data_IF_870544842750
#
_entry.id   IF_870544842750
#
_cell.length_a   1.000
_cell.length_b   1.000
_cell.length_c   1.000
_cell.angle_alpha   90.00
_cell.angle_beta   90.00
_cell.angle_gamma   90.00
#
_symmetry.space_group_name_H-M   'P 1'
#
loop_
_entity.id
_entity.type
_entity.pdbx_description
1 polymer ?
#
# COMPACT_ATOMS: atom_id res chain seq x y z
N UNK A 1 5.82 -18.38 7.74
CA UNK A 1 4.53 -17.57 8.73
C UNK A 1 5.36 -16.12 8.75
N UNK A 2 4.74 -15.09 8.38
CA UNK A 2 5.31 -13.62 8.44
C UNK A 2 4.63 -13.10 9.93
N UNK A 3 5.63 -12.67 11.16
CA UNK A 3 5.03 -12.25 11.93
C UNK A 3 5.36 -10.48 11.70
N UNK A 4 4.08 -10.38 11.55
CA UNK A 4 3.57 -8.85 11.91
C UNK A 4 3.89 -8.30 13.04
N UNK A 5 4.92 -6.79 12.87
CA UNK A 5 5.67 -6.35 13.92
C UNK A 5 4.93 -5.25 14.22
N UNK A 6 3.38 -4.87 14.44
CA UNK A 6 3.02 -3.57 14.47
C UNK A 6 1.51 -4.41 15.54
N UNK A 7 2.00 -4.43 16.83
CA UNK A 7 1.19 -3.91 18.23
C UNK A 7 2.22 -2.64 18.91
N UNK A 8 2.04 -1.46 18.60
CA UNK A 8 2.14 -0.08 19.07
C UNK A 8 1.51 0.05 20.65
N UNK A 9 1.88 -0.25 21.35
CA UNK A 9 1.39 0.31 22.75
C UNK A 9 1.31 1.80 23.23
N UNK A 10 0.78 2.58 22.95
CA UNK A 10 0.87 3.93 23.39
C UNK A 10 1.30 4.07 24.79
N UNK A 11 2.31 4.78 25.32
CA UNK A 11 2.73 4.51 26.82
C UNK A 11 4.55 4.49 26.15
N UNK A 12 5.09 5.48 26.51
CA UNK A 12 6.16 5.51 26.23
C UNK A 12 7.71 4.63 26.78
N UNK A 13 7.71 3.30 26.70
CA UNK A 13 8.29 2.24 26.57
C UNK A 13 9.00 1.74 24.86
N UNK A 14 10.09 2.04 25.15
CA UNK A 14 11.11 1.52 23.83
C UNK A 14 10.39 0.26 23.63
N UNK A 15 10.33 -0.72 23.18
CA UNK A 15 10.58 -1.85 22.78
C UNK A 15 11.19 -2.20 22.02
N UNK A 16 11.77 -3.24 22.08
CA UNK A 16 13.34 -3.83 21.83
C UNK A 16 13.15 -5.84 21.75
N UNK A 17 13.09 -5.56 20.56
CA UNK A 17 12.89 -6.83 19.53
C UNK A 17 14.68 -7.41 18.96
N UNK A 18 15.05 -8.29 19.56
CA UNK A 18 16.54 -9.09 19.17
C UNK A 18 15.84 -9.96 17.79
N UNK A 19 16.17 -10.18 16.51
CA UNK A 19 16.37 -11.13 15.61
C UNK A 19 17.79 -11.85 15.62
N UNK A 20 17.94 -12.77 15.90
CA UNK A 20 18.66 -13.32 16.30
C UNK A 20 18.73 -15.03 14.79
N UNK A 21 19.99 -14.98 14.56
CA UNK A 21 20.72 -16.75 13.94
C UNK A 21 19.68 -16.23 12.39
N UNK A 22 19.69 -14.88 11.67
CA UNK A 22 19.22 -14.67 10.60
C UNK A 22 19.83 -14.59 9.65
N UNK A 23 19.22 -15.47 8.51
CA UNK A 23 20.12 -15.04 7.10
C UNK A 23 19.53 -13.37 6.71
N UNK A 24 20.31 -12.61 6.82
CA UNK A 24 19.82 -11.39 6.41
C UNK A 24 20.31 -10.54 5.45
N UNK A 25 19.08 -10.02 3.99
CA UNK A 25 19.56 -9.84 2.79
C UNK A 25 20.48 -8.37 2.92
N UNK A 26 21.10 -8.03 2.90
CA UNK A 26 22.17 -6.69 3.22
C UNK A 26 23.23 -6.77 1.76
N UNK A 27 23.72 -5.35 1.81
CA UNK A 27 24.84 -5.20 0.71
C UNK A 27 24.89 -6.11 -0.66
N UNK A 28 23.45 -5.93 -0.71
CA UNK A 28 23.25 -7.58 -2.16
C UNK A 28 23.35 -8.62 -1.99
N UNK A 29 23.66 -9.09 -1.00
CA UNK A 29 23.90 -10.51 -0.57
C UNK A 29 23.38 -11.14 0.90
N UNK A 30 22.97 -12.58 1.18
CA UNK A 30 22.18 -12.72 2.59
C UNK A 30 24.11 -12.88 3.38
N UNK A 31 23.91 -12.58 4.26
CA UNK A 31 24.78 -12.55 5.46
C UNK A 31 24.18 -13.08 6.87
N UNK A 32 24.83 -13.95 7.79
CA UNK A 32 24.26 -14.26 8.84
C UNK A 32 24.30 -13.08 9.73
N UNK A 33 23.60 -12.62 10.09
CA UNK A 33 23.07 -11.40 11.06
C UNK A 33 22.36 -11.55 12.16
N UNK A 34 22.65 -10.95 13.52
CA UNK A 34 21.47 -10.26 14.20
C UNK A 34 20.75 -9.25 13.80
N UNK A 35 19.52 -8.85 14.28
CA UNK A 35 18.92 -7.56 13.89
C UNK A 35 18.70 -6.97 15.22
N UNK A 36 18.77 -6.29 15.59
CA UNK A 36 17.85 -5.24 16.85
C UNK A 36 16.70 -4.36 16.35
N UNK A 37 16.19 -4.35 16.46
CA UNK A 37 14.81 -3.37 16.30
C UNK A 37 14.46 -2.58 17.42
N UNK A 38 14.51 -1.25 17.38
CA UNK A 38 13.68 -0.42 18.19
C UNK A 38 12.15 0.14 17.84
N UNK A 39 11.35 0.52 18.92
CA UNK A 39 10.12 1.21 18.12
C UNK A 39 10.32 0.58 16.45
N UNK A 40 9.73 -0.52 16.22
CA UNK A 40 9.52 -0.80 14.92
C UNK A 40 10.73 -0.74 13.75
N UNK A 41 11.64 -0.52 14.36
CA UNK A 41 13.05 0.06 13.23
C UNK A 41 14.09 -0.62 13.53
N UNK A 42 15.17 -1.26 12.77
CA UNK A 42 16.07 -1.50 12.67
C UNK A 42 17.21 -0.27 13.43
N UNK A 43 17.78 -0.83 14.21
CA UNK A 43 18.62 0.21 14.81
C UNK A 43 19.96 0.18 15.04
N UNK A 44 19.96 -1.55 14.81
CA UNK A 44 21.51 -2.31 14.64
C UNK A 44 21.23 -3.62 13.38
N UNK A 45 22.33 -3.50 12.95
CA UNK A 45 22.40 -5.32 12.59
C UNK A 45 23.75 -5.67 12.81
N UNK A 46 24.05 -6.85 12.83
CA UNK A 46 25.25 -7.77 13.79
C UNK A 46 25.77 -6.79 15.20
N UNK A 47 26.55 -7.59 15.66
CA UNK A 47 27.28 -7.26 17.31
C UNK A 47 26.05 -6.59 18.49
N UNK A 48 25.26 -7.75 18.30
CA UNK A 48 23.87 -7.61 19.20
C UNK A 48 24.08 -8.32 20.22
N UNK A 49 25.31 -9.17 20.84
CA UNK A 49 25.03 -9.65 22.00
C UNK A 49 25.18 -8.92 23.18
N UNK A 50 24.85 -9.51 24.33
CA UNK A 50 24.47 -8.89 25.47
C UNK A 50 23.47 -7.71 25.45
N UNK A 51 22.35 -7.68 24.25
CA UNK A 51 21.70 -6.35 24.76
C UNK A 51 20.44 -7.06 25.31
N UNK A 52 20.03 -6.32 26.45
CA UNK A 52 18.54 -6.79 26.98
C UNK A 52 17.84 -6.40 26.09
N UNK A 53 16.77 -6.96 25.56
CA UNK A 53 15.88 -6.90 25.08
C UNK A 53 14.45 -7.81 25.32
N UNK A 54 13.30 -7.00 25.28
CA UNK A 54 11.75 -7.37 25.62
C UNK A 54 11.74 -8.52 24.95
N UNK A 55 11.85 -8.77 23.64
CA UNK A 55 11.41 -9.63 22.89
C UNK A 55 13.04 -10.48 21.96
N UNK A 56 12.92 -12.07 22.34
CA UNK A 56 14.09 -12.27 21.19
C UNK A 56 13.63 -13.35 20.39
N UNK A 57 13.50 -13.09 19.16
CA UNK A 57 12.93 -14.44 17.97
C UNK A 57 14.45 -14.62 17.58
N UNK A 58 14.12 -16.31 17.19
CA UNK A 58 14.95 -16.96 16.67
C UNK A 58 14.73 -17.60 15.17
N UNK A 59 15.51 -17.08 14.59
CA UNK A 59 15.04 -17.08 13.21
C UNK A 59 15.38 -18.28 12.51
N UNK A 60 16.58 -19.30 13.46
CA UNK A 60 17.19 -20.18 12.96
C UNK A 60 17.39 -20.70 11.51
N UNK A 61 18.21 -19.63 11.15
CA UNK A 61 18.62 -19.39 9.53
C UNK A 61 17.73 -19.20 8.96
N UNK A 62 17.02 -18.77 8.95
CA UNK A 62 15.75 -18.00 8.01
C UNK A 62 16.17 -17.24 7.27
N UNK A 63 15.61 -16.78 6.53
CA UNK A 63 15.97 -15.40 5.30
C UNK A 63 15.09 -13.81 6.26
N UNK A 64 15.74 -13.04 6.19
CA UNK A 64 15.38 -12.33 6.48
C UNK A 64 15.65 -10.58 5.30
N UNK A 65 14.47 -10.34 4.28
CA UNK A 65 14.00 -9.58 3.53
C UNK A 65 13.36 -8.34 3.63
N UNK A 66 13.45 -7.44 2.97
CA UNK A 66 12.60 -6.33 2.71
C UNK A 66 11.19 -7.13 2.34
N UNK A 67 10.14 -6.33 2.55
CA UNK A 67 8.73 -6.82 2.39
C UNK A 67 8.11 -6.60 1.15
N UNK A 68 7.30 -7.16 0.61
CA UNK A 68 7.29 -6.75 -0.74
C UNK A 68 6.11 -5.61 -0.50
N UNK A 69 6.07 -4.39 -1.71
CA UNK A 69 5.67 -3.45 -2.00
C UNK A 69 4.47 -3.89 -2.98
N UNK A 70 3.32 -3.54 -2.72
CA UNK A 70 2.39 -3.90 -4.15
C UNK A 70 1.49 -3.05 -4.19
N UNK A 71 2.15 -1.80 -5.55
CA UNK A 71 1.56 -0.85 -5.76
C UNK A 71 -0.24 -0.66 -6.48
N UNK A 72 -0.70 -2.21 -7.32
CA UNK A 72 -1.09 -2.52 -8.34
C UNK A 72 -2.47 -3.66 -7.56
N UNK A 73 -3.13 -3.85 -7.15
CA UNK A 73 -4.20 -4.34 -6.84
C UNK A 73 -5.88 -4.30 -6.89
N UNK A 74 -6.35 -5.21 -7.23
CA UNK A 74 -7.69 -4.62 -7.19
C UNK A 74 -8.47 -5.52 -5.57
N UNK A 75 -7.75 -6.16 -5.35
CA UNK A 75 -8.54 -7.24 -3.89
C UNK A 75 -7.40 -8.61 -4.02
N UNK A 76 -8.06 -9.35 -2.99
CA UNK A 76 -7.49 -10.29 -2.56
C UNK A 76 -9.00 -11.21 -1.84
N UNK A 77 -8.72 -12.66 -1.53
CA UNK A 77 -9.52 -13.49 -1.07
C UNK A 77 -11.02 -13.33 -0.75
N UNK A 78 -11.01 -12.85 -2.23
CA UNK A 78 -12.68 -12.75 -2.36
C UNK A 78 -13.10 -11.72 -1.86
N UNK A 79 -12.25 -10.30 -1.90
CA UNK A 79 -12.70 -9.44 -1.41
C UNK A 79 -12.23 -8.41 -2.72
N UNK A 80 -12.89 -7.35 -3.32
CA UNK A 80 -13.10 -6.33 -4.04
C UNK A 80 -12.42 -5.20 -4.00
N UNK A 81 -12.18 -4.83 -4.52
CA UNK A 81 -11.27 -3.11 -3.55
C UNK A 81 -12.72 -2.30 -3.74
N UNK A 82 -13.24 -2.23 -5.02
CA UNK A 82 -14.26 -1.25 -5.26
C UNK A 82 -15.47 -1.17 -4.59
N UNK A 83 -15.99 -2.32 -4.05
CA UNK A 83 -17.24 -2.94 -3.38
C UNK A 83 -16.44 -3.61 -2.03
N UNK A 84 -15.46 -3.33 -1.30
CA UNK A 84 -14.76 -3.70 -0.41
C UNK A 84 -15.54 -2.83 1.07
N UNK A 85 -15.87 -3.33 2.42
CA UNK A 85 -16.21 -2.26 3.67
C UNK A 85 -15.04 -2.31 4.35
N UNK A 86 -14.78 -1.96 5.34
CA UNK A 86 -13.35 -1.70 6.46
C UNK A 86 -13.07 -3.33 7.21
N UNK A 87 -13.73 -4.14 6.90
CA UNK A 87 -13.15 -5.82 7.54
C UNK A 87 -13.10 -6.26 6.12
N UNK A 88 -13.49 -5.26 4.97
CA UNK A 88 -12.95 -6.49 3.62
C UNK A 88 -11.06 -5.55 3.32
N UNK A 89 -11.19 -4.45 3.72
CA UNK A 89 -9.60 -4.05 3.77
C UNK A 89 -8.98 -4.87 4.86
N UNK A 90 -9.09 -4.79 5.95
CA UNK A 90 -8.52 -5.70 6.96
C UNK A 90 -8.00 -7.24 6.45
N UNK A 91 -9.34 -8.19 6.04
CA UNK A 91 -8.99 -9.01 5.66
C UNK A 91 -7.58 -9.01 4.01
N UNK A 92 -8.20 -8.33 3.50
CA UNK A 92 -6.86 -8.33 2.55
C UNK A 92 -5.43 -8.01 3.15
N UNK A 93 -5.39 -6.72 3.43
CA UNK A 93 -3.99 -6.62 4.58
C UNK A 93 -3.43 -7.46 5.22
N UNK A 94 -4.12 -8.56 6.00
CA UNK A 94 -3.85 -9.90 6.65
C UNK A 94 -3.58 -10.69 5.74
N UNK A 95 -4.22 -11.13 4.48
CA UNK A 95 -3.43 -12.05 3.67
C UNK A 95 -2.67 -11.85 3.00
N UNK A 96 -1.79 -10.29 2.57
CA UNK A 96 -0.74 -9.84 2.23
C UNK A 96 0.11 -9.73 3.29
N UNK A 97 -0.24 -9.58 4.61
CA UNK A 97 0.96 -9.85 5.20
C UNK A 97 1.58 -10.99 4.86
N UNK A 98 0.55 -12.03 4.92
CA UNK A 98 0.85 -13.26 5.14
C UNK A 98 1.69 -13.76 4.11
N UNK A 99 1.49 -13.23 3.10
CA UNK A 99 2.08 -13.14 1.74
C UNK A 99 3.47 -12.83 1.69
N UNK A 100 4.15 -11.88 2.59
CA UNK A 100 5.11 -11.23 2.37
C UNK A 100 4.99 -9.86 2.06
N UNK A 101 3.89 -9.51 1.69
CA UNK A 101 4.09 -7.62 1.17
C UNK A 101 3.31 -7.29 2.36
N UNK A 102 4.45 -6.03 2.83
CA UNK A 102 4.17 -5.49 3.75
C UNK A 102 3.42 -4.10 3.65
N UNK A 103 3.21 -3.55 2.42
CA UNK A 103 2.69 -2.43 1.80
C UNK A 103 2.13 -2.21 1.33
N UNK A 104 1.30 -1.85 0.56
CA UNK A 104 0.30 -1.79 -1.03
C UNK A 104 -0.69 -0.48 -0.88
N UNK A 105 -1.14 -0.08 -2.14
CA UNK A 105 -2.17 0.80 -2.61
C UNK A 105 -3.54 -0.31 -2.91
N UNK A 106 -4.41 0.53 -2.59
CA UNK A 106 -5.41 -0.03 -3.22
C UNK A 106 -5.87 0.21 -4.33
N UNK A 107 -6.27 -0.57 -5.25
CA UNK A 107 -6.79 0.04 -6.63
C UNK A 107 -7.67 0.37 -6.96
N UNK A 108 -8.58 0.92 -7.21
CA UNK A 108 -10.16 1.22 -7.41
C UNK A 108 -10.15 1.40 -8.94
N UNK A 109 -10.57 0.35 -9.64
CA UNK A 109 -11.12 0.31 -10.97
C UNK A 109 -12.22 1.56 -11.53
N UNK A 110 -11.80 2.06 -12.47
CA UNK A 110 -13.01 2.73 -13.46
C UNK A 110 -14.04 2.40 -12.97
N UNK A 111 -14.90 3.07 -11.93
CA UNK A 111 -16.49 3.21 -11.64
C UNK A 111 -17.14 4.34 -12.21
N UNK A 112 -18.59 4.26 -11.45
CA UNK A 112 -19.49 5.67 -11.31
C UNK A 112 -18.55 6.37 -10.13
N UNK A 113 -18.72 7.71 -9.98
CA UNK A 113 -18.22 8.34 -9.08
C UNK A 113 -18.61 8.40 -8.51
N UNK A 114 -19.83 7.92 -7.61
CA UNK A 114 -20.66 7.62 -6.40
C UNK A 114 -19.91 6.26 -6.12
N UNK A 115 -19.39 4.95 -6.87
CA UNK A 115 -18.84 3.76 -6.41
C UNK A 115 -17.60 4.41 -6.22
N UNK A 116 -16.70 5.00 -6.94
CA UNK A 116 -15.54 5.60 -6.10
C UNK A 116 -15.00 6.39 -4.77
N UNK A 117 -16.31 7.17 -5.07
CA UNK A 117 -16.76 8.11 -3.52
C UNK A 117 -17.20 6.76 -2.56
N UNK A 118 -17.91 5.60 -2.95
CA UNK A 118 -18.01 4.61 -1.71
C UNK A 118 -16.59 4.18 -1.29
N UNK A 119 -15.82 3.55 -2.29
CA UNK A 119 -14.04 3.12 -2.19
C UNK A 119 -13.84 3.98 -1.16
N UNK A 120 -13.19 4.96 -1.32
CA UNK A 120 -12.66 6.31 -0.77
C UNK A 120 -13.01 6.36 0.33
N UNK A 121 -14.45 6.10 0.82
CA UNK A 121 -15.29 6.55 2.44
C UNK A 121 -14.69 5.07 2.94
N UNK A 122 -14.76 4.22 2.98
CA UNK A 122 -14.73 2.56 2.81
C UNK A 122 -12.62 2.79 3.60
N UNK A 123 -12.21 3.02 2.65
CA UNK A 123 -10.80 3.11 2.95
C UNK A 123 -10.62 4.12 4.03
N UNK A 124 -11.48 4.98 4.14
CA UNK A 124 -11.08 6.21 5.46
C UNK A 124 -11.55 5.82 6.72
N UNK A 125 -12.55 4.93 6.72
CA UNK A 125 -13.13 4.18 7.73
C UNK A 125 -12.32 3.21 8.02
N UNK A 126 -11.69 2.06 7.33
CA UNK A 126 -11.01 1.31 7.74
C UNK A 126 -9.55 2.25 8.65
N UNK A 127 -9.30 2.81 8.06
CA UNK A 127 -7.76 4.19 8.09
C UNK A 127 -7.63 4.42 10.00
N UNK A 128 -9.32 5.06 10.15
CA UNK A 128 -9.61 5.12 11.31
C UNK A 128 -10.00 4.20 12.47
N UNK A 129 -9.71 2.89 11.80
CA UNK A 129 -9.92 1.98 13.33
C UNK A 129 -8.75 0.83 13.65
N UNK A 130 -8.31 0.56 14.33
CA UNK A 130 -7.75 -0.17 14.83
C UNK A 130 -7.71 -1.65 13.28
N UNK A 131 -5.88 -1.93 13.03
CA UNK A 131 -5.69 -2.58 11.55
C UNK A 131 -4.46 -3.28 12.03
N UNK A 132 -4.20 -4.29 11.56
CA UNK A 132 -3.42 -5.42 11.15
C UNK A 132 -2.98 -5.97 10.09
N UNK A 133 -1.61 -6.21 9.51
CA UNK A 133 -1.39 -7.13 8.78
C UNK A 133 -0.24 -6.27 7.75
N UNK A 134 -0.53 -5.96 6.34
CA UNK A 134 0.69 -5.38 5.33
C UNK A 134 -0.46 -3.93 5.34
N UNK A 135 0.82 -2.73 5.53
CA UNK A 135 0.21 -1.68 5.53
C UNK A 135 -0.44 -1.14 4.40
N UNK A 136 -1.92 -0.54 4.39
CA UNK A 136 -2.60 0.22 3.35
C UNK A 136 -2.09 1.37 3.10
N UNK A 137 -1.38 2.26 2.16
CA UNK A 137 -0.27 3.18 2.13
C UNK A 137 -1.32 4.10 1.60
N UNK A 138 -2.48 4.59 1.17
CA UNK A 138 -3.51 5.08 -0.29
C UNK A 138 -4.15 4.11 -1.12
N UNK A 139 -4.35 5.37 -1.64
CA UNK A 139 -5.27 4.80 -3.31
C UNK A 139 -5.04 5.00 -4.32
N UNK A 140 -4.81 4.24 -5.27
CA UNK A 140 -4.62 3.69 -6.91
C UNK A 140 -5.46 3.82 -7.24
N UNK A 141 -5.65 5.48 -8.39
CA UNK A 141 -7.10 5.29 -9.31
C UNK A 141 -6.64 4.81 -10.75
N UNK A 142 -7.46 3.55 -10.72
CA UNK A 142 -6.49 2.90 -12.66
C UNK A 142 -8.35 3.56 -13.36
N UNK A 143 -7.79 4.61 -13.61
CA UNK A 143 -8.53 5.81 -14.52
C UNK A 143 -9.24 7.16 -13.64
N UNK A 144 -10.09 7.51 -14.33
CA UNK A 144 -11.05 7.21 -14.94
C UNK A 144 -10.26 7.61 -16.75
N UNK A 145 -9.32 8.22 -17.15
CA UNK A 145 -8.97 8.89 -17.94
C UNK A 145 -7.93 7.99 -18.83
N UNK A 146 -8.85 6.73 -19.44
CA UNK A 146 -8.28 5.94 -20.00
C UNK A 146 -8.76 5.58 -21.80
N UNK A 147 -7.67 5.44 -22.62
CA UNK A 147 -7.99 5.31 -23.59
C UNK A 147 -8.86 4.11 -24.38
N UNK A 148 -10.18 4.45 -24.80
CA UNK A 148 -11.16 3.44 -24.72
C UNK A 148 -10.54 1.98 -25.98
N UNK A 149 -9.67 1.77 -26.94
CA UNK A 149 -9.39 1.04 -27.84
C UNK A 149 -8.38 0.20 -26.85
N UNK A 150 -8.17 0.84 -25.65
CA UNK A 150 -7.05 0.05 -24.46
C UNK A 150 -7.34 -0.26 -23.28
N UNK A 151 -8.90 -0.03 -23.13
CA UNK A 151 -9.38 0.12 -21.89
C UNK A 151 -10.10 -1.57 -21.09
N UNK A 152 -9.35 -2.19 -21.76
CA UNK A 152 -9.21 -4.02 -21.16
C UNK A 152 -10.87 -4.19 -20.88
N UNK A 153 -10.91 -4.71 -19.51
CA UNK A 153 -12.36 -4.83 -18.26
C UNK A 153 -13.30 -3.95 -18.27
N UNK A 154 -12.74 -2.37 -18.05
CA UNK A 154 -13.14 -1.11 -17.81
C UNK A 154 -14.35 -0.66 -18.66
N UNK A 155 -15.58 -0.52 -17.93
CA UNK A 155 -16.91 -0.06 -18.91
C UNK A 155 -16.38 1.00 -19.65
N UNK A 156 -16.83 1.22 -21.43
CA UNK A 156 -16.25 2.50 -22.01
C UNK A 156 -17.22 3.67 -21.60
N UNK A 157 -18.09 3.78 -21.14
CA UNK A 157 -19.26 4.25 -20.79
C UNK A 157 -18.78 5.40 -19.36
N UNK A 158 -18.24 4.39 -18.25
CA UNK A 158 -17.34 5.12 -17.34
C UNK A 158 -15.85 6.11 -17.71
N UNK A 159 -15.27 5.83 -18.83
CA UNK A 159 -14.47 6.76 -19.17
C UNK A 159 -14.31 7.94 -19.41
N UNK A 160 -14.04 8.92 -19.17
CA UNK A 160 -13.61 10.33 -19.21
C UNK A 160 -12.25 10.85 -19.70
N UNK A 161 -12.72 12.07 -20.61
CA UNK A 161 -11.55 13.24 -20.20
C UNK A 161 -11.24 13.72 -19.40
N UNK A 162 -9.99 14.59 -19.49
CA UNK A 162 -9.41 15.16 -17.64
C UNK A 162 -10.77 15.75 -17.12
N UNK A 163 -10.39 15.67 -16.47
CA UNK A 163 -11.29 16.43 -15.22
C UNK A 163 -11.15 16.98 -14.36
N UNK A 164 -10.72 18.38 -14.22
CA UNK A 164 -9.80 18.69 -12.73
C UNK A 164 -10.99 18.66 -11.49
N UNK A 165 -12.70 18.79 -11.77
CA UNK A 165 -13.35 19.17 -10.41
C UNK A 165 -13.74 17.19 -9.73
N UNK A 166 -13.57 16.73 -11.22
CA UNK A 166 -13.62 15.12 -10.72
C UNK A 166 -12.66 14.44 -9.72
N UNK A 167 -11.54 15.18 -9.95
CA UNK A 167 -10.12 14.09 -9.26
C UNK A 167 -9.95 14.91 -8.15
N UNK A 168 -10.42 16.04 -8.20
CA UNK A 168 -10.18 17.22 -7.16
C UNK A 168 -11.02 16.57 -5.72
N UNK A 169 -12.15 16.41 -6.24
CA UNK A 169 -13.01 15.90 -5.52
C UNK A 169 -12.84 14.54 -4.99
N UNK A 170 -12.28 13.30 -5.69
CA UNK A 170 -11.50 12.31 -4.40
C UNK A 170 -10.34 13.03 -4.03
N UNK A 171 -9.25 13.72 -4.40
CA UNK A 171 -8.58 14.31 -3.31
C UNK A 171 -8.72 14.56 -2.68
N UNK A 172 -9.58 15.41 -2.11
CA UNK A 172 -10.62 16.22 -0.95
C UNK A 172 -11.16 14.78 -0.26
N UNK A 173 -12.02 14.18 -0.76
CA UNK A 173 -12.89 13.04 0.00
C UNK A 173 -11.68 12.01 0.43
N UNK A 174 -10.60 11.91 0.01
CA UNK A 174 -9.50 10.65 0.17
C UNK A 174 -8.92 11.81 1.48
N UNK A 175 -8.86 12.84 1.79
CA UNK A 175 -7.93 13.55 2.17
C UNK A 175 -6.38 13.88 2.29
N UNK A 176 -6.07 13.51 0.92
CA UNK A 176 -5.12 13.81 -0.06
C UNK A 176 -4.20 12.16 0.16
N UNK A 177 -5.22 10.79 0.26
CA UNK A 177 -4.71 10.06 0.31
C UNK A 177 -4.66 9.14 -1.19
N UNK A 178 -5.13 9.82 -2.24
CA UNK A 178 -4.92 9.39 -3.43
C UNK A 178 -3.53 9.72 -4.03
N UNK A 179 -2.84 8.59 -3.58
CA UNK A 179 -1.15 8.61 -4.13
C UNK A 179 -0.69 8.40 -5.56
N UNK A 180 -1.76 7.87 -6.60
CA UNK A 180 -1.20 7.29 -7.73
C UNK A 180 -2.54 7.31 -8.82
N UNK A 181 -2.02 7.60 -9.81
CA UNK A 181 -3.30 7.07 -10.66
C UNK A 181 -2.95 6.92 -12.26
N UNK A 182 -3.79 5.50 -12.67
CA UNK A 182 -3.23 5.38 -13.65
C UNK A 182 -3.67 6.18 -15.32
N UNK A 183 -3.00 6.81 -16.22
CA UNK A 183 -3.65 7.42 -17.05
C UNK A 183 -2.87 6.67 -18.64
N UNK A 184 -3.98 6.79 -19.63
CA UNK A 184 -3.73 6.80 -21.01
C UNK A 184 -3.00 8.23 -21.64
N UNK A 185 -2.14 7.76 -22.23
CA UNK A 185 -1.25 8.93 -23.40
C UNK A 185 -1.97 10.05 -24.04
N UNK A 186 -3.22 8.32 -24.97
CA UNK A 186 -3.73 8.98 -26.20
C UNK A 186 -5.18 9.56 -25.68
N UNK A 187 -5.67 10.34 -24.45
CA UNK A 187 -6.53 10.86 -24.05
C UNK A 187 -6.02 12.13 -24.15
N UNK A 188 -6.71 12.88 -24.91
CA UNK A 188 -6.94 14.18 -25.67
C UNK A 188 -7.00 15.00 -24.52
N UNK A 189 -6.10 15.94 -24.36
CA UNK A 189 -5.38 16.81 -23.19
C UNK A 189 -4.73 16.16 -21.83
N UNK A 190 -4.51 14.87 -21.96
CA UNK A 190 -4.17 14.11 -20.56
C UNK A 190 -2.56 14.43 -20.16
N UNK A 191 -1.98 15.22 -20.65
CA UNK A 191 -0.23 14.89 -21.09
C UNK A 191 -0.47 16.64 -20.31
N UNK A 192 -1.26 17.50 -20.98
CA UNK A 192 -1.25 19.05 -20.25
C UNK A 192 -1.62 19.11 -18.85
N UNK A 193 -2.66 17.87 -18.52
CA UNK A 193 -3.56 17.64 -17.24
C UNK A 193 -2.05 16.89 -16.21
N UNK A 194 -1.09 16.64 -16.91
CA UNK A 194 -0.66 16.04 -15.44
C UNK A 194 0.56 16.56 -14.94
N UNK A 195 0.61 17.59 -14.94
CA UNK A 195 1.36 18.83 -14.15
C UNK A 195 -0.01 19.09 -13.02
N UNK A 196 -0.90 19.41 -13.01
CA UNK A 196 -2.61 19.48 -12.11
C UNK A 196 -2.39 18.09 -11.18
N UNK A 197 -2.44 16.96 -11.92
CA UNK A 197 -2.64 15.60 -11.19
C UNK A 197 -1.41 15.82 -9.86
N UNK A 198 -0.21 16.25 -10.68
CA UNK A 198 1.23 16.38 -9.71
C UNK A 198 0.89 17.12 -8.63
N UNK A 199 0.38 18.51 -8.79
CA UNK A 199 -0.08 19.49 -8.08
C UNK A 199 -0.82 19.24 -6.99
N UNK A 200 -1.38 17.60 -7.03
CA UNK A 200 -2.47 17.44 -5.54
C UNK A 200 -1.76 16.81 -5.06
N UNK A 201 -0.47 15.93 -5.46
CA UNK A 201 0.54 15.30 -4.70
C UNK A 201 0.36 13.66 -5.12
N UNK A 202 -0.60 13.60 -6.25
CA UNK A 202 -0.51 12.52 -7.31
C UNK A 202 0.37 12.02 -7.80
N UNK A 203 0.98 10.76 -7.91
CA UNK A 203 2.27 10.49 -8.74
C UNK A 203 1.48 9.61 -10.20
N UNK A 204 1.31 9.53 -11.28
CA UNK A 204 1.26 9.00 -12.76
C UNK A 204 1.97 7.76 -13.21
N UNK A 205 1.19 7.06 -13.37
CA UNK A 205 1.45 6.08 -14.17
C UNK A 205 1.18 5.80 -16.05
N UNK A 206 1.62 5.55 -16.43
CA UNK A 206 1.25 4.98 -17.79
C UNK A 206 0.68 3.78 -18.16
N UNK A 207 -0.78 3.34 -18.22
CA UNK A 207 -1.57 2.04 -19.09
C UNK A 207 -2.55 2.18 -19.51
N UNK A 208 -3.05 1.22 -20.06
CA UNK A 208 -4.05 1.01 -20.93
C UNK A 208 -3.56 1.94 -22.09
N UNK A 209 -2.71 1.39 -22.89
CA UNK A 209 -2.15 2.61 -24.11
C UNK A 209 -1.36 1.33 -25.29
#
# INVERSE_FOLDING_TARGET
>A
MAVPLTEFMEGGFTVKTLIKNASVYHNHRLEALDLLLEDGRISRMGGCEGERCDEVIDAGGKRVVPGFIDIHTHGAVGVDVNGADADGFEKICRFFASQGTTSWLCSVLTDTKEQTMHAIQMYKEWKNTEHHGANLMGIHLEGPFLCPAYKGAMPEHLLKKPDMELLKAYQEAAEGEVRYITVSPEVEGIVDFIPYIKSLGIQVAIGHS
#
